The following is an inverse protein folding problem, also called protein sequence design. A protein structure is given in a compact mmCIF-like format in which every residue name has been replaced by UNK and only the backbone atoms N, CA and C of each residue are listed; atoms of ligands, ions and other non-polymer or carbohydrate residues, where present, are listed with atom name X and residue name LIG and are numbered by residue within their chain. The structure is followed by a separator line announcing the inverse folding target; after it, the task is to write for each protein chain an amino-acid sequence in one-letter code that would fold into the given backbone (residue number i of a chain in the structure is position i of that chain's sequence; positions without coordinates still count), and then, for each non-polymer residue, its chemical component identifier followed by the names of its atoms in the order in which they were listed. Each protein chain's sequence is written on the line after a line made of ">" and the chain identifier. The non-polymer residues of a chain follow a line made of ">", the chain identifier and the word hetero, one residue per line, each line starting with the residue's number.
data_IF_806562563727
#
_entry.id   IF_806562563727
#
_cell.length_a   1.000
_cell.length_b   1.000
_cell.length_c   1.000
_cell.angle_alpha   90.00
_cell.angle_beta   90.00
_cell.angle_gamma   90.00
#
_symmetry.space_group_name_H-M   'P 1'
#
loop_
_entity.id
_entity.type
_entity.pdbx_description
1 polymer ?
#
# COMPACT_ATOMS: atom_id res chain seq x y z
N UNK A 1 7.43 -17.52 -7.23
CA UNK A 1 8.21 -16.66 -7.60
C UNK A 1 8.73 -16.63 -9.00
N UNK A 2 8.84 -15.67 -9.83
CA UNK A 2 9.30 -15.56 -11.17
C UNK A 2 11.10 -15.40 -10.41
N UNK A 3 11.70 -15.99 -11.30
CA UNK A 3 13.33 -16.18 -10.87
C UNK A 3 13.97 -15.43 -11.91
N UNK A 4 13.16 -14.77 -13.07
CA UNK A 4 13.79 -14.14 -14.25
C UNK A 4 14.69 -13.19 -14.06
N UNK A 5 16.23 -13.23 -14.40
CA UNK A 5 16.96 -12.33 -14.32
C UNK A 5 16.68 -11.16 -16.11
N UNK A 6 16.71 -9.78 -15.23
CA UNK A 6 16.16 -8.83 -16.90
C UNK A 6 17.54 -8.22 -16.65
N UNK A 7 17.95 -7.74 -18.49
CA UNK A 7 19.32 -7.05 -18.82
C UNK A 7 18.38 -6.01 -19.24
N UNK A 8 18.58 -4.27 -18.62
CA UNK A 8 18.13 -3.04 -19.08
C UNK A 8 19.48 -2.44 -19.90
N UNK A 9 19.22 -1.63 -20.94
CA UNK A 9 20.09 -0.22 -21.49
C UNK A 9 20.95 0.39 -20.76
N UNK A 10 19.09 0.69 -19.85
CA UNK A 10 18.99 2.85 -18.73
C UNK A 10 18.29 2.34 -17.83
N UNK A 11 18.76 3.14 -16.81
CA UNK A 11 17.35 3.56 -15.66
C UNK A 11 15.99 3.16 -16.27
N UNK A 12 16.30 4.17 -17.22
CA UNK A 12 14.46 4.25 -17.47
C UNK A 12 13.46 3.59 -18.23
N UNK A 13 14.56 2.53 -18.91
CA UNK A 13 13.97 1.44 -19.14
C UNK A 13 13.70 0.23 -18.24
N UNK A 14 14.53 0.55 -17.03
CA UNK A 14 14.18 -0.75 -15.99
C UNK A 14 13.11 -0.10 -15.34
N UNK A 15 12.78 1.34 -14.72
CA UNK A 15 11.48 1.87 -14.23
C UNK A 15 10.32 1.75 -15.14
N UNK A 16 10.43 1.99 -16.25
CA UNK A 16 9.19 1.29 -17.25
C UNK A 16 9.06 -0.07 -17.23
N UNK A 17 9.39 -0.81 -17.29
CA UNK A 17 9.34 -1.96 -17.15
C UNK A 17 8.51 -2.28 -15.68
N UNK A 18 8.82 -1.99 -14.57
CA UNK A 18 8.32 -2.07 -13.49
C UNK A 18 7.27 -1.59 -13.46
N UNK A 19 6.99 -0.26 -13.70
CA UNK A 19 5.52 0.26 -13.89
C UNK A 19 4.52 -0.45 -14.44
N UNK A 20 5.17 -0.66 -15.89
CA UNK A 20 4.19 -2.06 -16.65
C UNK A 20 3.66 -3.00 -15.91
N UNK A 21 4.72 -4.02 -14.86
CA UNK A 21 4.70 -4.65 -14.16
C UNK A 21 3.66 -4.73 -13.17
N UNK A 22 3.52 -3.53 -12.33
CA UNK A 22 2.92 -3.02 -11.97
C UNK A 22 1.05 -2.53 -11.94
N UNK A 23 1.40 -2.24 -13.27
CA UNK A 23 -0.24 -1.90 -13.89
C UNK A 23 -0.65 -2.93 -14.49
N UNK A 24 0.22 -4.07 -14.46
CA UNK A 24 -0.43 -5.83 -14.77
C UNK A 24 -0.96 -6.11 -13.74
N UNK A 25 -0.87 -5.96 -12.25
CA UNK A 25 -1.25 -6.46 -10.88
C UNK A 25 -2.52 -5.89 -10.97
N UNK A 26 -3.47 -7.08 -9.77
CA UNK A 26 -4.43 -6.63 -9.70
C UNK A 26 -4.95 -5.04 -8.67
N UNK A 27 -5.48 -4.86 -8.70
CA UNK A 27 -6.04 -3.72 -7.62
C UNK A 27 -5.18 -3.73 -5.97
N UNK A 28 -6.42 -4.69 -5.90
CA UNK A 28 -6.12 -5.06 -4.42
C UNK A 28 -4.30 -5.02 -4.09
N UNK A 29 -3.40 -5.82 -4.69
CA UNK A 29 -2.25 -6.06 -4.45
C UNK A 29 -1.52 -4.62 -4.22
N UNK A 30 -1.64 -3.68 -5.31
CA UNK A 30 -1.47 -2.05 -5.59
C UNK A 30 -1.48 -1.77 -4.49
N UNK A 31 -2.83 -1.71 -3.76
CA UNK A 31 -3.22 -0.87 -2.42
C UNK A 31 -2.77 -1.40 -1.53
N UNK A 32 -2.45 -2.91 -1.34
CA UNK A 32 -1.52 -3.48 0.32
C UNK A 32 -0.31 -2.92 -0.30
N UNK A 33 0.27 -2.99 -1.27
CA UNK A 33 2.19 -2.82 -1.14
C UNK A 33 1.93 -1.24 -1.09
N UNK A 34 0.83 -0.04 -1.64
CA UNK A 34 1.15 1.17 -1.00
C UNK A 34 0.74 1.32 0.29
N UNK A 35 -0.18 0.53 0.85
CA UNK A 35 -0.32 1.21 2.34
C UNK A 35 1.39 0.16 3.00
N UNK A 36 1.92 -0.48 2.39
CA UNK A 36 3.01 -1.34 3.25
C UNK A 36 4.13 -0.26 3.19
N UNK A 37 4.14 0.53 2.21
CA UNK A 37 5.27 1.61 1.72
C UNK A 37 4.91 2.79 2.49
N UNK A 38 3.85 3.39 2.65
CA UNK A 38 3.19 4.45 3.27
C UNK A 38 3.51 4.28 5.14
N UNK A 39 3.24 3.18 5.64
CA UNK A 39 3.55 2.57 7.15
C UNK A 39 4.82 2.70 7.29
N UNK A 40 5.66 2.02 6.16
CA UNK A 40 6.95 1.90 6.65
C UNK A 40 7.59 3.67 6.63
N UNK A 41 7.05 4.18 5.36
CA UNK A 41 7.68 6.04 5.53
C UNK A 41 7.48 6.61 6.74
N UNK A 42 5.97 5.68 7.48
CA UNK A 42 5.79 7.10 8.81
C UNK A 42 6.68 6.28 9.56
N UNK A 43 6.67 5.07 9.78
CA UNK A 43 7.53 4.48 10.98
C UNK A 43 9.05 4.59 11.17
N UNK A 44 9.98 5.10 9.90
CA UNK A 44 11.21 6.45 9.46
C UNK A 44 10.82 7.21 9.92
N UNK A 45 9.90 8.06 9.90
CA UNK A 45 9.73 9.22 10.68
C UNK A 45 9.54 9.31 12.39
N UNK A 46 9.10 8.58 12.60
CA UNK A 46 8.89 8.16 14.09
C UNK A 46 7.84 7.96 14.54
N UNK A 47 6.76 8.04 13.52
CA UNK A 47 5.36 8.15 13.56
C UNK A 47 4.95 6.40 13.99
N UNK A 48 4.50 6.43 15.50
CA UNK A 48 3.86 5.14 15.09
C UNK A 48 2.60 4.55 14.70
N UNK A 49 2.26 3.28 14.59
CA UNK A 49 1.11 3.02 13.85
C UNK A 49 -0.33 3.00 15.37
N UNK A 50 0.09 3.68 16.39
CA UNK A 50 -0.68 4.05 17.40
C UNK A 50 -1.36 5.63 16.68
N UNK A 51 -2.18 5.05 15.59
CA UNK A 51 -3.39 5.85 14.89
C UNK A 51 -4.18 6.47 16.78
N UNK A 52 -3.99 7.75 17.19
CA UNK A 52 -4.93 7.90 18.32
C UNK A 52 -5.89 6.92 18.30
N UNK A 53 -6.55 6.05 18.44
CA UNK A 53 -7.59 5.12 18.97
C UNK A 53 -8.52 6.33 18.86
N UNK A 54 -9.51 6.08 18.25
CA UNK A 54 -10.37 7.03 17.99
C UNK A 54 -11.88 6.41 18.94
N UNK A 55 -10.97 6.78 20.45
CA UNK A 55 -11.37 7.03 21.20
C UNK A 55 -13.55 7.34 21.67
N UNK A 56 -13.68 8.18 20.72
CA UNK A 56 -14.97 8.50 20.24
C UNK A 56 -15.56 7.77 19.35
N UNK A 57 -16.96 7.00 19.96
CA UNK A 57 -17.42 6.97 18.94
C UNK A 57 -18.21 8.14 18.29
N UNK A 58 -17.56 8.60 16.35
CA UNK A 58 -18.50 9.56 16.34
C UNK A 58 -19.76 9.31 15.36
N UNK A 59 -20.05 8.02 15.45
CA UNK A 59 -21.43 7.96 15.26
C UNK A 59 -21.93 6.70 15.49
N UNK A 60 -23.46 6.36 16.63
CA UNK A 60 -24.01 5.08 16.53
C UNK A 60 -24.99 4.90 16.06
N UNK A 61 -24.85 3.74 15.47
CA UNK A 61 -26.32 3.37 14.67
C UNK A 61 -26.87 2.68 15.37
N UNK A 62 -28.68 3.02 15.57
CA UNK A 62 -29.50 2.02 16.46
C UNK A 62 -29.72 1.44 15.66
N UNK A 63 -30.15 0.04 15.96
CA UNK A 63 -30.73 -0.79 15.08
C UNK A 63 -32.24 -0.19 15.17
N UNK A 64 -33.27 -0.36 14.31
CA UNK A 64 -34.43 -0.65 14.60
C UNK A 64 -35.24 -1.90 14.94
N UNK A 65 -36.20 -1.74 15.98
CA UNK A 65 -36.90 -2.74 16.74
C UNK A 65 -37.34 -3.90 16.09
N UNK A 66 -37.14 -5.21 15.97
CA UNK A 66 -38.01 -6.02 15.23
C UNK A 66 -38.97 -6.21 15.09
#
# INVERSE_FOLDING_TARGET
>A
MDKTIRKYKNFDEMKADEYRYWQSRPVHERVAAVSELTEEGYKLKGFKRDAFRLHRTLVHFERAPR
#
